data_IF_327824523970
#
_entry.id   IF_327824523970
#
_cell.length_a   1.000
_cell.length_b   1.000
_cell.length_c   1.000
_cell.angle_alpha   90.00
_cell.angle_beta   90.00
_cell.angle_gamma   90.00
#
_symmetry.space_group_name_H-M   'P 1'
#
loop_
_entity.id
_entity.type
_entity.pdbx_description
1 polymer ?
#
# COMPACT_ATOMS: atom_id res chain seq x y z
N UNK A 1 -16.60 -21.37 -25.09
CA UNK A 1 -15.34 -20.76 -26.35
C UNK A 1 -14.73 -20.75 -25.62
N UNK A 2 -13.20 -21.31 -26.46
CA UNK A 2 -11.56 -21.62 -25.98
C UNK A 2 -11.47 -20.35 -25.35
N UNK A 3 -11.01 -20.22 -24.10
CA UNK A 3 -10.36 -18.66 -22.91
C UNK A 3 -9.39 -18.40 -24.30
N UNK A 4 -9.39 -17.12 -24.35
CA UNK A 4 -8.32 -16.39 -24.79
C UNK A 4 -6.80 -16.23 -24.51
N UNK A 5 -5.92 -16.43 -25.37
CA UNK A 5 -4.70 -15.90 -24.80
C UNK A 5 -4.09 -15.20 -23.52
N UNK A 6 -4.83 -14.51 -23.96
CA UNK A 6 -4.81 -12.93 -22.75
C UNK A 6 -5.94 -13.33 -21.38
N UNK A 7 -6.75 -14.00 -21.24
CA UNK A 7 -7.27 -14.56 -20.00
C UNK A 7 -7.01 -15.82 -19.39
N UNK A 8 -6.17 -16.50 -20.58
CA UNK A 8 -5.32 -17.62 -19.50
C UNK A 8 -4.48 -16.75 -19.10
N UNK A 9 -3.38 -15.93 -19.60
CA UNK A 9 -1.95 -14.91 -19.18
C UNK A 9 -3.05 -14.44 -17.72
N UNK A 10 -3.90 -13.80 -18.05
CA UNK A 10 -4.63 -12.71 -16.74
C UNK A 10 -4.73 -13.89 -15.71
N UNK A 11 -5.52 -14.77 -15.67
CA UNK A 11 -6.21 -15.87 -14.98
C UNK A 11 -4.32 -16.97 -13.92
N UNK A 12 -3.63 -16.62 -14.65
CA UNK A 12 -2.10 -17.13 -14.50
C UNK A 12 -1.86 -15.59 -13.53
N UNK A 13 -2.16 -14.77 -13.28
CA UNK A 13 -1.42 -13.96 -12.47
C UNK A 13 -0.54 -12.79 -13.54
N UNK A 14 -0.40 -12.80 -14.49
CA UNK A 14 0.14 -12.28 -15.76
C UNK A 14 -0.27 -11.20 -16.18
N UNK A 15 0.48 -10.18 -15.97
CA UNK A 15 -0.19 -8.29 -16.39
C UNK A 15 -1.13 -7.87 -15.69
N UNK A 16 -1.28 -8.43 -14.34
CA UNK A 16 -1.73 -7.18 -13.53
C UNK A 16 -1.25 -5.79 -13.49
N UNK A 17 0.33 -5.76 -13.01
CA UNK A 17 0.31 -4.56 -13.01
C UNK A 17 0.84 -3.99 -13.96
N UNK A 18 0.80 -2.38 -14.71
CA UNK A 18 1.46 -1.71 -15.64
C UNK A 18 2.69 -2.14 -16.37
N UNK A 19 3.11 -2.52 -17.00
CA UNK A 19 4.00 -2.20 -17.80
C UNK A 19 5.31 -1.31 -17.90
N UNK A 20 4.74 -0.31 -17.72
CA UNK A 20 5.67 0.96 -16.84
C UNK A 20 6.00 0.97 -15.72
N UNK A 21 5.11 0.55 -14.59
CA UNK A 21 5.15 -0.09 -12.96
C UNK A 21 6.34 -1.03 -13.39
N UNK A 22 6.24 -2.18 -14.04
CA UNK A 22 7.34 -2.58 -13.92
C UNK A 22 8.92 -2.78 -14.43
N UNK A 23 8.68 -1.83 -15.61
CA UNK A 23 10.22 -1.15 -15.99
C UNK A 23 10.27 -0.29 -14.70
N UNK A 24 9.85 0.31 -14.11
CA UNK A 24 10.04 0.95 -12.58
C UNK A 24 10.71 0.19 -11.84
N UNK A 25 10.57 -0.98 -11.69
CA UNK A 25 10.63 -2.07 -11.00
C UNK A 25 12.01 -2.39 -10.92
N UNK A 26 12.86 -2.85 -12.26
CA UNK A 26 13.80 -3.23 -12.62
C UNK A 26 14.48 -1.93 -12.70
N UNK A 27 14.43 -0.63 -12.89
CA UNK A 27 14.91 1.03 -12.14
C UNK A 27 15.58 0.90 -11.42
N UNK A 28 14.49 0.79 -9.85
CA UNK A 28 15.11 0.42 -8.60
C UNK A 28 15.54 -0.65 -8.24
N UNK A 29 16.30 -1.97 -8.88
CA UNK A 29 17.10 -2.43 -8.85
C UNK A 29 18.41 -2.38 -9.22
N UNK A 30 18.34 -1.61 -9.76
CA UNK A 30 19.34 -0.95 -10.94
C UNK A 30 20.53 -0.51 -9.79
N UNK A 31 21.92 -0.89 -10.15
CA UNK A 31 23.35 0.08 -9.44
C UNK A 31 23.19 1.23 -8.68
N UNK A 32 22.72 2.04 -10.26
CA UNK A 32 21.72 3.41 -10.10
C UNK A 32 21.28 3.54 -9.00
N UNK A 33 20.63 3.24 -8.70
CA UNK A 33 19.62 3.60 -7.35
C UNK A 33 19.89 3.01 -6.45
N UNK A 34 20.47 1.68 -6.26
CA UNK A 34 20.98 1.39 -4.74
C UNK A 34 21.81 1.61 -4.24
N UNK A 35 22.97 2.02 -4.81
CA UNK A 35 23.89 2.83 -4.25
C UNK A 35 23.86 4.00 -3.80
N UNK A 36 22.42 4.91 -3.84
CA UNK A 36 22.14 6.17 -3.20
C UNK A 36 21.09 6.14 -2.75
N UNK A 37 19.90 5.28 -2.72
CA UNK A 37 18.68 5.64 -1.72
C UNK A 37 18.84 4.27 -1.33
N UNK A 38 18.02 3.84 -0.13
CA UNK A 38 17.58 2.55 0.12
C UNK A 38 15.86 2.53 0.01
N UNK A 39 15.17 2.27 -0.67
CA UNK A 39 13.96 2.50 -1.38
C UNK A 39 12.92 1.25 -0.67
N UNK A 40 11.70 1.93 -0.47
CA UNK A 40 10.73 1.11 0.44
C UNK A 40 9.42 1.22 -0.70
N UNK A 41 8.90 -0.58 -0.76
CA UNK A 41 7.76 -0.14 -1.78
C UNK A 41 6.63 -0.80 -0.60
N UNK A 42 5.29 -0.03 -0.86
CA UNK A 42 4.46 -0.25 0.01
C UNK A 42 2.81 -0.50 -0.72
N UNK A 43 2.09 -1.79 -1.17
CA UNK A 43 1.01 -1.40 -2.03
C UNK A 43 0.13 -1.55 -0.91
N UNK A 44 -0.85 -0.62 -1.63
CA UNK A 44 -2.25 -0.33 -1.09
C UNK A 44 -3.02 -0.70 -1.49
N UNK A 45 -4.69 -1.37 -1.22
CA UNK A 45 -5.79 -1.53 -1.80
C UNK A 45 -6.85 -1.10 -1.09
N UNK A 46 -7.77 -1.25 -1.24
CA UNK A 46 -9.14 -1.32 -0.07
C UNK A 46 -9.53 -2.75 -1.23
N UNK A 47 -9.24 -3.17 -2.08
CA UNK A 47 -9.65 -4.59 -2.56
C UNK A 47 -8.88 -5.73 -2.22
N UNK A 48 -9.12 -6.84 -2.85
CA UNK A 48 -8.30 -8.39 -2.60
C UNK A 48 -7.37 -8.77 -3.44
N UNK A 49 -7.06 -7.60 -4.40
CA UNK A 49 -6.30 -7.81 -5.52
C UNK A 49 -4.42 -7.46 -5.17
N UNK A 50 -4.19 -8.15 -3.69
CA UNK A 50 -2.56 -8.22 -3.57
C UNK A 50 -2.25 -9.47 -3.70
N UNK A 51 -2.75 -10.41 -3.72
CA UNK A 51 -2.61 -11.77 -3.81
C UNK A 51 -2.00 -11.80 -5.69
N UNK A 52 -2.87 -11.42 -6.11
CA UNK A 52 -2.34 -10.80 -7.99
C UNK A 52 -0.81 -9.92 -8.17
N UNK A 53 -1.01 -9.28 -7.21
CA UNK A 53 0.19 -8.61 -7.47
C UNK A 53 1.13 -9.31 -6.63
N UNK A 54 1.38 -9.79 -5.92
CA UNK A 54 2.40 -10.68 -5.20
C UNK A 54 2.59 -12.09 -6.13
N UNK A 55 2.14 -12.32 -6.71
CA UNK A 55 1.98 -13.56 -8.11
C UNK A 55 2.96 -13.04 -9.01
N UNK A 56 2.15 -11.66 -9.55
CA UNK A 56 3.25 -11.34 -10.60
C UNK A 56 5.02 -10.60 -10.55
N UNK A 57 4.84 -10.22 -9.22
CA UNK A 57 6.19 -9.90 -8.37
C UNK A 57 7.22 -11.17 -8.27
N UNK A 58 6.19 -12.55 -8.13
CA UNK A 58 7.17 -13.72 -8.54
C UNK A 58 7.52 -13.88 -9.22
N UNK A 59 6.70 -13.96 -10.41
CA UNK A 59 7.06 -14.61 -12.07
C UNK A 59 8.66 -13.28 -12.53
N UNK A 60 8.63 -12.08 -11.71
CA UNK A 60 9.35 -11.28 -11.58
C UNK A 60 10.86 -11.68 -11.54
N UNK A 61 10.83 -11.59 -10.29
CA UNK A 61 11.81 -12.39 -9.43
C UNK A 61 12.77 -13.60 -9.31
N UNK A 62 11.62 -14.50 -10.04
CA UNK A 62 11.92 -16.48 -10.59
C UNK A 62 12.36 -15.80 -12.87
N UNK A 63 12.67 -14.57 -12.74
CA UNK A 63 13.30 -14.13 -14.10
C UNK A 63 12.13 -15.24 -15.09
N UNK A 64 10.81 -15.40 -14.46
CA UNK A 64 9.86 -15.84 -15.43
C UNK A 64 8.77 -14.71 -16.12
N UNK A 65 8.69 -14.07 -16.22
CA UNK A 65 7.93 -12.72 -16.51
C UNK A 65 7.89 -12.43 -17.77
N UNK A 66 6.70 -12.80 -18.48
CA UNK A 66 6.83 -12.37 -20.56
C UNK A 66 7.02 -10.94 -20.71
N UNK A 67 7.05 -10.00 -20.14
CA UNK A 67 7.59 -8.79 -20.69
C UNK A 67 8.79 -8.78 -21.28
N UNK A 68 10.04 -9.88 -20.62
CA UNK A 68 11.43 -9.85 -20.97
C UNK A 68 12.67 -8.96 -20.17
N UNK A 69 12.30 -8.35 -18.88
CA UNK A 69 13.36 -7.69 -18.38
C UNK A 69 13.49 -8.33 -17.41
N UNK A 70 14.79 -8.11 -16.98
CA UNK A 70 16.04 -8.58 -16.07
C UNK A 70 15.27 -9.37 -14.86
N UNK A 71 15.68 -10.50 -14.22
CA UNK A 71 14.96 -11.18 -12.95
C UNK A 71 15.22 -9.77 -12.17
N UNK A 72 14.47 -9.67 -10.87
CA UNK A 72 13.99 -8.97 -9.96
C UNK A 72 14.78 -10.13 -8.47
N UNK A 73 15.87 -8.61 -7.83
CA UNK A 73 16.43 -9.65 -6.47
C UNK A 73 15.06 -9.94 -5.52
N UNK A 74 15.52 -10.81 -4.88
CA UNK A 74 14.73 -11.70 -3.57
C UNK A 74 13.79 -10.45 -3.04
N UNK A 75 14.21 -9.21 -2.81
CA UNK A 75 14.10 -7.68 -2.12
C UNK A 75 12.18 -7.79 -2.47
N UNK A 76 12.53 -7.47 -3.60
CA UNK A 76 10.88 -7.04 -4.09
C UNK A 76 9.87 -8.75 -4.17
N UNK A 77 10.01 -9.54 -3.62
CA UNK A 77 8.82 -10.95 -3.75
C UNK A 77 8.30 -10.35 -2.30
N UNK A 78 6.89 -10.33 -2.59
CA UNK A 78 6.05 -10.05 -1.61
C UNK A 78 5.29 -11.21 -1.04
N UNK A 79 5.53 -11.89 0.27
CA UNK A 79 5.39 -12.85 1.23
C UNK A 79 4.09 -12.09 1.73
N UNK A 80 2.95 -13.15 1.64
CA UNK A 80 1.64 -13.25 2.10
C UNK A 80 1.57 -14.10 3.29
N UNK A 81 2.28 -14.50 3.77
CA UNK A 81 2.54 -15.52 5.40
C UNK A 81 2.16 -14.79 6.13
N UNK A 82 1.54 -15.23 7.50
CA UNK A 82 1.22 -14.18 8.31
C UNK A 82 2.48 -13.98 9.38
N UNK A 83 3.84 -15.67 9.44
CA UNK A 83 4.91 -15.32 9.68
C UNK A 83 6.25 -14.44 9.20
N UNK A 84 6.11 -14.00 7.94
CA UNK A 84 6.88 -12.80 7.09
C UNK A 84 6.29 -11.74 7.67
N UNK A 85 5.43 -11.31 8.34
CA UNK A 85 5.13 -10.00 8.58
C UNK A 85 5.44 -8.91 7.76
N UNK A 86 5.14 -8.76 6.51
CA UNK A 86 5.00 -7.94 5.64
C UNK A 86 3.81 -7.80 4.94
N UNK A 87 2.92 -8.30 5.40
CA UNK A 87 1.30 -7.66 5.14
C UNK A 87 0.24 -7.11 6.41
N UNK A 88 -0.39 -6.26 6.09
CA UNK A 88 -1.51 -6.01 6.90
C UNK A 88 -2.72 -5.54 6.86
N UNK A 89 -3.64 -5.11 7.84
CA UNK A 89 -4.90 -4.54 7.44
C UNK A 89 -5.68 -3.76 8.22
N UNK A 90 -5.59 -2.27 7.73
CA UNK A 90 -6.36 -1.46 8.54
C UNK A 90 -7.71 -1.78 9.02
N UNK A 91 -8.31 -0.87 10.02
CA UNK A 91 -9.60 -1.20 11.04
C UNK A 91 -9.45 0.56 11.09
N UNK A 92 -10.97 0.92 10.73
CA UNK A 92 -11.12 2.03 10.95
C UNK A 92 -12.56 2.08 11.89
N UNK A 93 -12.82 2.66 13.12
CA UNK A 93 -14.38 2.97 13.44
C UNK A 93 -14.09 3.94 14.23
N UNK A 94 -13.56 4.75 14.12
CA UNK A 94 -13.20 6.55 14.62
C UNK A 94 -12.73 7.43 13.62
N UNK A 95 -12.44 8.65 13.84
CA UNK A 95 -11.73 9.97 13.09
C UNK A 95 -10.19 9.96 14.08
N UNK A 96 -10.16 9.68 15.14
CA UNK A 96 -9.35 9.72 16.28
C UNK A 96 -8.32 8.46 16.37
N UNK A 97 -6.95 8.49 16.75
CA UNK A 97 -6.03 7.65 16.68
C UNK A 97 -6.90 6.25 17.67
N UNK A 98 -7.37 6.29 18.51
CA UNK A 98 -8.41 5.31 19.21
C UNK A 98 -9.12 4.82 18.41
N UNK A 99 -9.47 5.34 17.14
CA UNK A 99 -10.48 4.62 16.18
C UNK A 99 -10.22 3.98 15.02
N UNK A 100 -8.32 3.80 15.00
CA UNK A 100 -7.95 3.00 13.99
C UNK A 100 -6.71 2.05 14.18
N UNK A 101 -6.73 1.25 13.95
CA UNK A 101 -6.05 -0.07 14.08
C UNK A 101 -5.51 -0.82 12.94
N UNK A 102 -4.06 -1.52 13.25
CA UNK A 102 -3.59 -2.41 12.26
C UNK A 102 -3.47 -3.68 12.87
N UNK A 103 -3.79 -4.47 12.38
CA UNK A 103 -3.67 -6.32 12.06
C UNK A 103 -2.58 -6.45 10.96
N UNK A 104 -1.21 -6.81 11.97
CA UNK A 104 -0.35 -6.97 11.00
C UNK A 104 -0.47 -8.49 11.19
N UNK A 105 -0.03 -8.91 9.82
CA UNK A 105 0.38 -10.57 9.28
C UNK A 105 -0.75 -11.34 8.77
N UNK A 106 -1.69 -10.59 8.56
CA UNK A 106 -2.93 -10.62 7.35
C UNK A 106 -3.16 -9.87 6.22
N UNK A 107 -3.71 -9.99 5.66
CA UNK A 107 -5.02 -9.08 4.81
C UNK A 107 -6.85 -9.71 4.40
N UNK A 108 -7.02 -10.78 5.56
CA UNK A 108 -8.20 -10.56 6.36
C UNK A 108 -8.77 -9.04 6.68
N UNK A 109 -9.31 -8.55 6.25
CA UNK A 109 -10.26 -7.77 7.17
C UNK A 109 -11.42 -8.07 7.90
N UNK A 110 -11.75 -7.21 9.05
CA UNK A 110 -13.17 -7.65 9.64
C UNK A 110 -14.48 -6.88 8.63
N UNK A 111 -14.83 -8.28 9.17
CA UNK A 111 -16.28 -7.56 8.01
C UNK A 111 -16.87 -5.90 8.58
N UNK A 112 -17.73 -5.77 8.11
CA UNK A 112 -19.08 -4.81 8.25
C UNK A 112 -20.22 -5.73 8.91
N UNK A 113 -20.28 -5.97 10.14
CA UNK A 113 -21.49 -6.21 10.52
C UNK A 113 -22.31 -5.45 12.12
N UNK A 114 -23.71 -5.37 12.05
CA UNK A 114 -23.85 -4.83 13.54
C UNK A 114 -23.27 -5.24 14.12
N UNK A 115 -22.80 -6.85 14.73
CA UNK A 115 -22.83 -7.26 15.60
C UNK A 115 -21.02 -7.01 16.86
N UNK A 116 -20.16 -6.44 15.20
CA UNK A 116 -19.09 -5.83 15.48
C UNK A 116 -19.56 -3.94 15.86
N UNK A 117 -20.47 -3.60 15.37
CA UNK A 117 -20.66 -2.71 16.30
C UNK A 117 -21.06 -2.14 17.75
N UNK A 118 -21.36 -3.79 18.05
CA UNK A 118 -21.86 -3.33 19.68
C UNK A 118 -20.48 -3.75 20.78
N UNK A 119 -19.51 -4.42 20.01
CA UNK A 119 -18.18 -5.23 20.38
C UNK A 119 -17.03 -3.49 20.45
N UNK A 120 -17.54 -2.66 19.53
CA UNK A 120 -16.98 -1.58 19.55
C UNK A 120 -15.19 -1.28 19.65
N UNK A 121 -14.48 -0.66 20.07
CA UNK A 121 -13.10 -0.89 20.24
C UNK A 121 -12.44 -2.15 20.58
N UNK A 122 -13.25 -3.39 20.81
CA UNK A 122 -12.97 -5.24 20.98
C UNK A 122 -12.74 -5.29 20.03
N UNK A 123 -13.74 -4.75 19.13
CA UNK A 123 -14.16 -5.84 17.84
C UNK A 123 -12.68 -6.59 16.81
N UNK A 124 -11.37 -5.56 16.16
CA UNK A 124 -10.77 -6.36 16.05
C UNK A 124 -10.03 -7.27 16.54
N UNK A 125 -9.72 -7.20 17.97
CA UNK A 125 -8.99 -8.17 18.40
C UNK A 125 -9.41 -9.20 18.43
N UNK A 126 -10.97 -9.81 19.08
CA UNK A 126 -11.70 -10.36 18.75
C UNK A 126 -11.70 -11.42 17.85
N UNK A 127 -11.90 -10.50 16.66
CA UNK A 127 -11.94 -11.22 15.31
C UNK A 127 -10.90 -12.11 14.97
N UNK A 128 -9.28 -10.95 14.91
CA UNK A 128 -8.22 -11.60 14.61
C UNK A 128 -8.01 -12.74 16.05
N UNK A 129 -8.05 -12.80 17.27
CA UNK A 129 -8.21 -13.45 17.77
C UNK A 129 -8.42 -14.55 17.91
N UNK A 130 -9.57 -15.10 17.16
CA UNK A 130 -10.24 -16.26 17.27
C UNK A 130 -10.01 -16.57 15.33
N UNK A 131 -9.42 -16.07 14.67
CA UNK A 131 -8.72 -16.09 13.21
C UNK A 131 -7.62 -16.82 13.43
N UNK A 132 -6.51 -16.32 14.07
CA UNK A 132 -5.01 -16.60 14.04
C UNK A 132 -4.61 -15.55 15.04
N UNK A 133 -4.15 -16.18 15.96
CA UNK A 133 -3.41 -16.02 17.62
C UNK A 133 -2.34 -15.29 16.74
N UNK A 134 -1.41 -15.89 15.97
CA UNK A 134 0.01 -14.80 15.29
C UNK A 134 -0.39 -12.99 14.89
N UNK A 135 -1.64 -12.99 14.93
CA UNK A 135 -2.21 -11.97 14.23
C UNK A 135 -2.03 -10.84 15.14
N UNK A 136 -1.07 -9.60 15.23
CA UNK A 136 -1.07 -8.97 16.42
C UNK A 136 -1.69 -7.33 15.73
N UNK A 137 -2.87 -7.40 16.71
CA UNK A 137 -3.59 -5.64 16.34
C UNK A 137 -2.86 -4.71 17.18
N UNK A 138 -3.10 -3.60 16.27
CA UNK A 138 -1.93 -2.15 17.04
C UNK A 138 -2.92 -1.18 16.79
N UNK A 139 -3.04 -0.41 17.79
CA UNK A 139 -4.00 0.46 17.91
C UNK A 139 -3.30 2.21 17.94
N UNK A 140 -3.46 2.95 17.57
CA UNK A 140 -3.37 4.28 17.76
C UNK A 140 -2.00 4.58 16.92
N UNK A 141 -2.33 6.09 16.01
CA UNK A 141 -1.17 6.29 15.01
C UNK A 141 0.33 6.06 15.65
N UNK A 142 0.76 6.87 16.71
CA UNK A 142 2.50 6.54 16.96
C UNK A 142 3.12 5.10 16.99
N UNK A 143 1.57 4.50 17.76
CA UNK A 143 2.09 2.81 17.67
C UNK A 143 2.13 1.83 16.32
N UNK A 144 1.21 2.69 15.72
CA UNK A 144 0.61 1.86 14.09
C UNK A 144 2.30 2.38 13.20
N UNK A 145 2.36 3.68 13.20
CA UNK A 145 3.88 4.19 12.80
C UNK A 145 5.05 3.30 13.01
N UNK A 146 5.37 3.33 14.41
CA UNK A 146 6.68 2.33 14.78
C UNK A 146 6.60 0.86 14.47
N UNK A 147 5.46 0.59 14.46
CA UNK A 147 5.15 -0.93 13.67
C UNK A 147 5.84 -0.82 12.33
N UNK A 148 5.15 0.17 11.56
CA UNK A 148 5.42 0.36 9.52
C UNK A 148 6.96 0.52 9.73
N UNK A 149 7.53 1.23 10.34
CA UNK A 149 9.04 1.67 10.57
C UNK A 149 9.77 0.08 10.78
N UNK A 150 9.36 -0.66 11.92
CA UNK A 150 10.14 -2.04 12.05
C UNK A 150 9.97 -3.15 11.02
N UNK A 151 8.63 -2.87 10.50
CA UNK A 151 8.11 -3.94 8.98
C UNK A 151 9.04 -3.50 8.07
N UNK A 152 9.31 -1.91 7.33
CA UNK A 152 10.17 -1.24 6.67
C UNK A 152 11.65 -1.43 6.67
N UNK A 153 12.06 -1.33 8.07
CA UNK A 153 13.50 -2.22 8.59
C UNK A 153 13.97 -3.55 8.11
N UNK A 154 12.83 -4.73 8.37
CA UNK A 154 12.90 -5.97 8.27
C UNK A 154 12.51 -6.38 6.36
N UNK A 155 11.83 -5.71 6.01
CA UNK A 155 11.62 -5.74 4.31
C UNK A 155 11.42 -4.49 3.58
N UNK A 156 11.63 -4.45 2.38
CA UNK A 156 11.58 -3.26 1.56
C UNK A 156 10.61 -3.24 0.75
N UNK A 157 9.36 -4.59 0.92
CA UNK A 157 8.56 -4.64 0.37
C UNK A 157 7.19 -5.18 1.17
N UNK A 158 6.67 -4.29 1.23
CA UNK A 158 4.91 -4.42 2.23
C UNK A 158 3.98 -4.61 1.15
N UNK A 159 2.82 -4.88 1.89
CA UNK A 159 1.24 -4.49 1.27
C UNK A 159 0.23 -4.57 2.12
N UNK A 160 -0.29 -3.69 2.19
CA UNK A 160 -1.30 -3.01 3.06
C UNK A 160 -2.64 -2.91 2.56
N UNK A 161 -3.99 -3.83 3.73
CA UNK A 161 -4.99 -3.58 2.83
C UNK A 161 -5.85 -2.16 3.61
N UNK A 162 -6.66 -1.23 2.99
CA UNK A 162 -7.03 -0.32 3.77
C UNK A 162 -9.06 -0.49 4.00
N UNK A 163 -9.55 -0.32 5.02
CA UNK A 163 -10.77 -0.24 5.62
C UNK A 163 -11.49 0.27 4.27
N UNK A 164 -12.38 0.20 3.66
CA UNK A 164 -13.45 0.32 2.34
C UNK A 164 -14.67 0.86 3.11
N UNK A 165 -15.13 0.03 4.21
CA UNK A 165 -16.18 -0.17 4.46
C UNK A 165 -16.40 1.68 5.43
N UNK A 166 -15.14 1.92 6.02
CA UNK A 166 -14.79 3.16 6.50
C UNK A 166 -14.95 4.17 5.66
N UNK A 167 -14.18 4.36 4.82
CA UNK A 167 -14.05 5.65 3.66
C UNK A 167 -15.71 5.42 2.60
N UNK A 168 -16.28 4.12 2.62
CA UNK A 168 -17.59 4.37 1.90
C UNK A 168 -18.59 5.06 2.76
N UNK A 169 -18.26 4.67 4.13
CA UNK A 169 -19.87 5.17 4.97
C UNK A 169 -19.44 6.55 5.33
N UNK A 170 -18.37 7.34 4.67
CA UNK A 170 -18.05 8.47 4.98
C UNK A 170 -18.34 9.48 3.54
N UNK A 171 -19.06 8.95 3.15
CA UNK A 171 -19.34 9.26 1.11
C UNK A 171 -17.53 9.29 0.77
N UNK A 172 -17.05 8.44 0.74
CA UNK A 172 -15.71 8.49 0.25
C UNK A 172 -14.77 9.97 0.24
N UNK A 173 -15.20 10.51 1.10
CA UNK A 173 -14.33 11.94 1.92
C UNK A 173 -13.02 11.23 1.69
N UNK A 174 -12.03 12.30 1.69
CA UNK A 174 -10.51 11.99 1.52
C UNK A 174 -10.06 12.03 3.34
N UNK A 175 -10.58 12.52 4.22
CA UNK A 175 -10.36 12.03 5.69
C UNK A 175 -10.42 11.22 6.29
N UNK A 176 -11.56 10.43 5.05
CA UNK A 176 -11.77 8.89 5.93
C UNK A 176 -11.29 7.81 4.79
N UNK A 177 -10.61 8.16 3.85
CA UNK A 177 -9.79 7.47 2.80
C UNK A 177 -8.40 6.16 3.70
N UNK A 178 -7.60 6.41 2.69
CA UNK A 178 -6.29 5.29 2.98
C UNK A 178 -5.56 6.37 4.11
N UNK A 179 -5.13 5.61 4.91
CA UNK A 179 -4.62 6.60 6.15
C UNK A 179 -3.14 6.52 5.86
N UNK A 180 -2.34 7.54 5.61
CA UNK A 180 -1.32 7.91 5.32
C UNK A 180 -0.58 8.61 6.92
N UNK A 181 0.03 8.25 7.64
CA UNK A 181 0.93 8.65 8.34
C UNK A 181 2.04 9.46 8.53
N UNK A 182 2.15 10.89 8.36
CA UNK A 182 3.72 11.70 8.08
C UNK A 182 3.88 12.14 9.87
N UNK A 183 5.37 12.20 9.69
CA UNK A 183 5.86 13.22 10.49
C UNK A 183 6.90 14.25 9.56
N UNK A 184 6.80 15.47 10.04
CA UNK A 184 7.52 16.24 9.09
C UNK A 184 8.94 16.51 9.74
N UNK A 185 9.44 15.80 11.31
CA UNK A 185 10.82 15.79 11.55
C UNK A 185 11.45 14.68 11.43
N UNK A 186 10.85 13.38 10.91
CA UNK A 186 11.59 12.35 10.65
C UNK A 186 12.20 12.48 9.25
N UNK A 187 13.33 12.32 9.06
CA UNK A 187 14.59 11.69 7.60
C UNK A 187 13.95 11.03 6.95
N UNK A 188 14.04 11.39 5.59
CA UNK A 188 13.31 10.35 4.49
C UNK A 188 12.07 10.69 4.04
N UNK A 189 11.83 10.22 2.44
CA UNK A 189 10.75 10.70 2.11
C UNK A 189 9.08 9.32 1.67
N UNK A 190 8.66 9.72 1.96
CA UNK A 190 7.09 9.29 1.92
C UNK A 190 6.14 9.55 0.83
N UNK A 191 5.54 8.79 -0.37
CA UNK A 191 5.60 9.62 -1.41
C UNK A 191 4.08 8.40 -1.77
N UNK A 192 2.86 8.53 -1.43
CA UNK A 192 1.64 7.87 -2.10
C UNK A 192 1.14 8.52 -3.45
N UNK A 193 1.11 7.52 -4.20
CA UNK A 193 0.23 7.45 -5.38
C UNK A 193 -0.77 6.79 -5.87
N UNK A 194 -1.77 7.28 -6.60
CA UNK A 194 -2.66 7.04 -6.60
C UNK A 194 -3.61 8.02 -7.79
N UNK A 195 -4.37 7.04 -8.54
CA UNK A 195 -4.80 7.45 -9.29
C UNK A 195 -6.43 8.21 -9.46
N UNK A 196 -6.72 7.85 -7.98
CA UNK A 196 -8.21 8.73 -7.75
C UNK A 196 -7.60 10.02 -6.86
N UNK A 197 -6.13 10.50 -6.88
CA UNK A 197 -6.10 11.65 -5.98
C UNK A 197 -6.57 13.18 -7.09
N UNK A 198 -7.22 13.92 -6.81
CA UNK A 198 -7.92 14.88 -7.76
C UNK A 198 -6.97 16.13 -7.96
N UNK A 199 -7.19 17.40 -8.13
CA UNK A 199 -6.39 18.11 -8.46
C UNK A 199 -6.75 18.74 -7.35
N UNK A 200 -7.52 18.88 -6.81
CA UNK A 200 -7.75 19.96 -5.93
C UNK A 200 -8.59 19.28 -4.24
N UNK A 201 -7.97 18.15 -4.25
CA UNK A 201 -8.85 16.79 -3.33
C UNK A 201 -8.09 15.65 -3.25
N UNK A 202 -7.68 15.24 -1.94
CA UNK A 202 -7.28 13.79 -1.91
C UNK A 202 -8.04 12.84 -2.35
N UNK A 203 -9.11 12.87 -2.45
CA UNK A 203 -10.28 12.27 -2.21
C UNK A 203 -10.21 10.74 -1.90
N UNK A 204 -8.71 10.03 -2.30
CA UNK A 204 -8.79 8.67 -1.79
C UNK A 204 -7.83 8.60 -0.47
N UNK A 205 -7.10 9.35 0.00
CA UNK A 205 -6.10 9.65 0.77
C UNK A 205 -6.23 10.38 2.21
N UNK A 206 -6.32 9.97 3.51
CA UNK A 206 -6.24 10.56 4.77
C UNK A 206 -4.63 10.85 4.99
N UNK A 207 -3.88 11.97 4.41
CA UNK A 207 -2.72 11.89 5.17
C UNK A 207 -2.90 12.80 6.79
N UNK A 208 -2.12 12.43 7.83
CA UNK A 208 -2.19 12.86 9.31
C UNK A 208 -0.96 13.44 9.83
N UNK A 209 -0.64 14.02 10.46
CA UNK A 209 0.69 14.03 11.38
C UNK A 209 0.27 13.12 12.25
N UNK A 210 1.86 12.32 12.42
CA UNK A 210 1.59 11.05 13.38
C UNK A 210 1.31 11.65 15.08
N UNK A 211 1.95 13.18 15.23
CA UNK A 211 2.00 13.12 16.39
C UNK A 211 0.92 14.00 17.06
N UNK A 212 -0.10 14.68 16.46
CA UNK A 212 -1.34 15.66 16.84
C UNK A 212 -2.30 15.03 16.34
N UNK A 213 -2.21 13.71 15.16
CA UNK A 213 -3.58 13.27 14.75
C UNK A 213 -4.23 13.90 13.61
N UNK A 214 -3.80 15.17 14.17
CA UNK A 214 -4.23 16.10 12.81
C UNK A 214 -4.98 15.66 11.26
N UNK A 215 -5.59 15.98 10.40
CA UNK A 215 -5.58 15.93 9.18
C UNK A 215 -4.34 17.04 8.53
N UNK A 216 -3.33 16.70 7.44
CA UNK A 216 -2.66 17.92 7.07
C UNK A 216 -3.65 18.13 5.53
N UNK A 217 -3.35 19.72 5.52
CA UNK A 217 -4.16 20.64 4.54
C UNK A 217 -3.87 19.81 3.00
N UNK A 218 -4.65 19.90 2.23
CA UNK A 218 -4.53 19.09 0.61
C UNK A 218 -3.28 20.16 0.03
N UNK A 219 -3.60 21.25 -0.03
CA UNK A 219 -2.34 22.11 -0.18
C UNK A 219 -0.45 21.68 0.30
N UNK A 220 -0.72 21.24 1.51
CA UNK A 220 0.55 21.42 1.76
C UNK A 220 1.28 19.61 1.63
N UNK A 221 0.26 19.00 1.75
CA UNK A 221 0.34 17.74 1.06
C UNK A 221 0.30 17.07 -0.39
N UNK A 222 -0.35 17.66 -1.20
CA UNK A 222 0.26 17.43 -2.71
C UNK A 222 1.47 17.98 -3.00
N UNK A 223 1.84 16.79 -3.75
CA UNK A 223 3.34 17.49 -4.36
C UNK A 223 4.32 16.85 -3.55
N UNK A 224 3.76 16.35 -2.14
CA UNK A 224 5.31 16.17 -1.35
C UNK A 224 5.18 14.99 -0.63
N UNK A 225 3.13 14.58 -0.19
CA UNK A 225 3.20 13.45 0.40
C UNK A 225 2.34 12.59 -0.82
N UNK A 226 1.75 13.42 -1.20
CA UNK A 226 0.42 12.86 -2.13
C UNK A 226 1.11 13.09 -3.81
N UNK A 227 1.27 11.93 -4.67
CA UNK A 227 1.32 12.21 -6.22
C UNK A 227 0.11 11.15 -6.80
N UNK A 228 -0.45 12.47 -7.60
CA UNK A 228 -1.48 11.75 -8.43
C UNK A 228 -0.73 11.51 -9.76
N UNK A 229 -1.17 9.75 -10.01
CA UNK A 229 -1.50 9.38 -11.23
C UNK A 229 -1.62 9.05 -12.26
N UNK A 230 -1.79 9.89 -13.56
CA UNK A 230 -2.91 9.95 -15.02
C UNK A 230 -2.09 8.84 -15.45
N UNK A 231 -3.92 7.48 -15.64
CA UNK A 231 -3.68 6.45 -16.03
C UNK A 231 -3.37 6.35 -17.49
N UNK A 232 -3.56 7.23 -18.33
CA UNK A 232 -3.50 7.28 -20.07
C UNK A 232 -1.82 7.49 -20.22
N UNK A 233 -1.08 8.41 -19.41
CA UNK A 233 0.26 8.74 -19.42
C UNK A 233 1.03 7.35 -18.97
N UNK A 234 0.68 6.88 -17.49
CA UNK A 234 1.41 5.23 -16.92
C UNK A 234 0.85 4.32 -18.19
N UNK A 235 -0.08 4.52 -18.89
CA UNK A 235 0.08 3.25 -20.07
C UNK A 235 0.87 3.86 -21.09
N UNK A 236 1.20 4.50 -21.59
CA UNK A 236 1.45 5.28 -22.72
C UNK A 236 3.10 5.33 -22.76
N UNK A 237 3.45 5.80 -21.66
CA UNK A 237 5.01 6.25 -21.39
C UNK A 237 5.63 5.23 -20.27
N UNK A 238 6.77 4.45 -20.88
CA UNK A 238 7.16 3.62 -20.75
C UNK A 238 8.33 4.07 -18.98
N UNK A 239 8.47 5.14 -18.96
CA UNK A 239 9.37 5.89 -18.16
C UNK A 239 8.69 6.68 -16.96
N UNK A 240 7.45 6.68 -17.23
CA UNK A 240 6.43 7.04 -16.16
C UNK A 240 6.92 7.41 -14.94
N UNK A 241 7.12 6.16 -14.00
CA UNK A 241 6.83 6.08 -12.72
C UNK A 241 8.60 6.20 -12.23
N UNK A 242 9.46 6.28 -13.47
CA UNK A 242 10.82 6.61 -13.24
C UNK A 242 11.00 7.95 -13.28
N UNK A 243 10.49 8.62 -13.78
CA UNK A 243 10.69 10.27 -13.94
C UNK A 243 9.57 10.83 -12.85
N UNK A 244 8.70 10.05 -12.31
CA UNK A 244 7.87 10.20 -11.25
C UNK A 244 8.97 10.43 -9.84
N UNK A 245 9.75 9.35 -9.68
CA UNK A 245 10.67 8.81 -8.61
C UNK A 245 11.70 9.76 -8.25
N UNK A 246 12.50 10.46 -9.73
CA UNK A 246 13.23 10.89 -10.12
C UNK A 246 13.19 12.32 -9.57
N UNK A 247 11.75 13.08 -9.78
CA UNK A 247 11.58 13.92 -9.22
C UNK A 247 11.65 14.40 -7.49
N UNK A 248 11.50 13.53 -6.88
CA UNK A 248 11.56 12.98 -5.79
C UNK A 248 13.14 13.14 -5.02
N UNK A 249 13.61 12.26 -5.70
CA UNK A 249 15.01 11.82 -5.14
C UNK A 249 15.97 12.68 -5.63
N UNK A 250 15.56 13.62 -6.45
CA UNK A 250 16.70 14.31 -6.73
C UNK A 250 16.50 15.91 -6.27
N UNK A 251 15.46 16.06 -4.96
CA UNK A 251 15.37 17.56 -4.59
C UNK A 251 15.85 16.86 -3.07
#
# INVERSE_FOLDING_TARGET
MPKSRLQEAWSEGRYYLLPSFLQFLSYLASPKVTKEVDVKLVFRTFGDDIVEVARELDFFVDGQHPVGLPALPERFRLKLEPSARRVGTFYRDGFKEDGTALAVGTLTKVPFSSKLVEEGASAPNNFYAALDPEVKVIRGFQSIQATLDAMLQESSTLALRDYWEWWSAHAEDGQYGKLLLVDEEKDGIAVFFDDHIEAHHSHIVDVRDVRSGAPVDFEKSRGKYLQRVEPFAAITDPDYFTSLFEMYVTK
#
